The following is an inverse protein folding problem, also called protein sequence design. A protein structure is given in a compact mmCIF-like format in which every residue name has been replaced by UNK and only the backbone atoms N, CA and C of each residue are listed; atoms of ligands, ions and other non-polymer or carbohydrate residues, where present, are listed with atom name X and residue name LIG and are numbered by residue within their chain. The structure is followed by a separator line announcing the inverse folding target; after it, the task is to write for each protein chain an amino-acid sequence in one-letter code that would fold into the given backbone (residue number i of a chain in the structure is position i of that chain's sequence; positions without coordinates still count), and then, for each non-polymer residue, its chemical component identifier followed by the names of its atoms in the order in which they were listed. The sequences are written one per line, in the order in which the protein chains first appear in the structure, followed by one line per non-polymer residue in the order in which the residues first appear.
data_IF_581971406324
#
_entry.id   IF_581971406324
#
_cell.length_a   1.000
_cell.length_b   1.000
_cell.length_c   1.000
_cell.angle_alpha   90.00
_cell.angle_beta   90.00
_cell.angle_gamma   90.00
#
_symmetry.space_group_name_H-M   'P 1'
#
loop_
_entity.id
_entity.type
_entity.pdbx_description
1 polymer ?
#
# COMPACT_ATOMS: atom_id res chain seq x y z
N UNK A 1 -7.34 -20.34 -13.46
CA UNK A 1 -5.86 -19.97 -13.56
C UNK A 1 -5.42 -18.95 -14.34
N UNK A 2 -5.12 -18.03 -13.48
CA UNK A 2 -4.47 -17.07 -14.08
C UNK A 2 -3.53 -16.88 -13.55
N UNK A 3 -2.40 -17.58 -14.22
CA UNK A 3 -0.91 -17.16 -14.67
C UNK A 3 -0.63 -15.87 -14.41
N UNK A 4 0.02 -14.49 -13.21
CA UNK A 4 1.01 -13.81 -13.45
C UNK A 4 1.68 -13.54 -14.37
N UNK A 5 1.30 -11.96 -15.29
CA UNK A 5 2.22 -11.56 -16.42
C UNK A 5 2.16 -10.37 -15.25
N UNK A 6 3.89 -10.72 -14.47
CA UNK A 6 4.70 -9.74 -14.14
C UNK A 6 4.13 -8.33 -14.82
N UNK A 7 3.81 -7.25 -15.20
CA UNK A 7 3.10 -6.22 -15.46
C UNK A 7 4.32 -4.97 -14.52
N UNK A 8 5.67 -4.75 -15.46
CA UNK A 8 6.16 -4.04 -14.53
C UNK A 8 5.54 -2.69 -13.88
N UNK A 9 5.16 -2.32 -13.04
CA UNK A 9 4.82 -1.27 -12.31
C UNK A 9 5.77 0.11 -12.72
N UNK A 10 4.39 0.78 -13.66
CA UNK A 10 4.76 1.84 -14.59
C UNK A 10 5.16 2.87 -14.15
N UNK A 11 3.52 3.53 -13.22
CA UNK A 11 3.12 4.67 -12.65
C UNK A 11 2.28 4.37 -11.16
N UNK A 12 2.15 5.38 -10.98
CA UNK A 12 1.57 5.73 -9.51
C UNK A 12 -0.38 4.53 -9.39
N UNK A 13 -0.79 4.71 -10.55
CA UNK A 13 -1.69 3.91 -10.65
C UNK A 13 -1.72 2.83 -10.79
N UNK A 14 -1.09 2.06 -11.68
CA UNK A 14 -0.50 0.93 -11.39
C UNK A 14 -0.55 0.13 -10.05
N UNK A 15 0.05 1.11 -8.87
CA UNK A 15 0.55 0.86 -7.90
C UNK A 15 -0.86 1.08 -6.59
N UNK A 16 -1.85 1.94 -7.15
CA UNK A 16 -3.13 1.94 -6.18
C UNK A 16 -3.40 1.03 -6.39
N UNK A 17 -3.38 0.14 -7.88
CA UNK A 17 -4.71 -0.76 -8.07
C UNK A 17 -4.05 -1.94 -7.27
N UNK A 18 -2.54 -2.26 -7.34
CA UNK A 18 -2.44 -2.93 -6.76
C UNK A 18 -2.32 -3.33 -5.37
N UNK A 19 -2.32 -2.24 -4.19
CA UNK A 19 -2.47 -1.86 -2.94
C UNK A 19 -4.41 -1.96 -2.62
N UNK A 20 -4.63 -1.65 -3.85
CA UNK A 20 -6.41 -1.95 -3.82
C UNK A 20 -6.73 -3.29 -3.75
N UNK A 21 -6.39 -4.28 -5.13
CA UNK A 21 -6.23 -5.52 -4.70
C UNK A 21 -5.76 -6.52 -4.03
N UNK A 22 -4.74 -5.90 -3.47
CA UNK A 22 -3.97 -6.90 -2.25
C UNK A 22 -5.51 -7.05 -0.57
N UNK A 23 -5.89 -5.47 -0.70
CA UNK A 23 -6.72 -5.20 0.55
C UNK A 23 -7.64 -5.97 0.62
N UNK A 24 -8.39 -5.90 -1.04
CA UNK A 24 -9.66 -6.02 -1.52
C UNK A 24 -9.62 -7.90 -1.00
N UNK A 25 -8.65 -8.92 -1.54
CA UNK A 25 -8.51 -10.22 -1.72
C UNK A 25 -8.07 -10.64 -0.23
N UNK A 26 -7.71 -9.59 0.75
CA UNK A 26 -8.12 -9.73 1.95
C UNK A 26 -8.51 -9.74 3.14
N UNK A 27 -9.69 -8.94 2.67
CA UNK A 27 -10.72 -8.76 3.48
C UNK A 27 -10.24 -7.39 4.70
N UNK A 28 -9.53 -6.52 4.36
CA UNK A 28 -8.94 -5.90 4.61
C UNK A 28 -10.29 -4.32 4.07
N UNK A 29 -10.14 -3.27 5.18
CA UNK A 29 -11.35 -2.05 4.80
C UNK A 29 -10.07 -1.17 4.56
N UNK A 30 -10.23 -0.32 3.74
CA UNK A 30 -8.97 0.48 3.18
C UNK A 30 -9.79 1.63 2.35
N UNK A 31 -9.39 3.13 2.87
CA UNK A 31 -9.79 4.43 2.09
C UNK A 31 -8.42 4.81 1.42
N UNK A 32 -8.89 5.13 0.18
CA UNK A 32 -7.78 5.79 -0.50
C UNK A 32 -7.57 7.25 0.11
N UNK A 33 -6.49 8.18 0.50
CA UNK A 33 -6.63 9.19 0.73
C UNK A 33 -5.43 9.91 0.42
N UNK A 34 -5.72 11.37 0.82
CA UNK A 34 -4.15 12.36 0.14
C UNK A 34 -4.54 13.39 -1.20
N UNK A 35 -3.88 13.52 -1.27
CA UNK A 35 -3.50 14.72 -3.14
C UNK A 35 -3.96 13.50 -4.18
N UNK A 36 -3.94 11.57 -3.90
CA UNK A 36 -4.35 11.10 -5.12
C UNK A 36 -6.15 11.15 -5.10
N UNK A 37 -6.43 11.11 -4.17
CA UNK A 37 -7.77 11.14 -4.17
C UNK A 37 -8.34 13.23 -4.74
N UNK A 38 -7.25 13.58 -4.61
CA UNK A 38 -7.61 15.12 -5.26
C UNK A 38 -6.99 15.55 -6.59
N UNK A 39 -6.20 14.44 -7.10
CA UNK A 39 -5.76 14.37 -8.68
C UNK A 39 -6.67 14.42 -9.60
N UNK A 40 -7.97 14.69 -9.94
CA UNK A 40 -8.89 15.01 -10.67
C UNK A 40 -8.86 16.07 -11.13
N UNK A 41 -8.06 17.24 -10.20
CA UNK A 41 -8.37 18.71 -10.87
C UNK A 41 -7.31 19.82 -9.91
N UNK A 42 -5.57 18.82 -9.44
CA UNK A 42 -4.88 20.08 -9.37
C UNK A 42 -3.86 19.64 -10.19
N UNK A 43 -2.88 20.92 -10.09
CA UNK A 43 -1.46 20.54 -10.91
C UNK A 43 -0.75 19.77 -9.99
N UNK A 44 0.11 19.08 -10.71
CA UNK A 44 1.34 17.78 -10.27
C UNK A 44 2.20 18.51 -9.19
N UNK A 45 1.54 17.93 -7.74
CA UNK A 45 2.65 17.73 -6.73
C UNK A 45 3.83 16.56 -7.07
N UNK A 46 5.41 17.06 -7.10
CA UNK A 46 6.49 16.19 -6.99
C UNK A 46 6.69 15.21 -5.89
N UNK A 47 5.50 14.32 -5.39
CA UNK A 47 5.45 13.61 -4.20
C UNK A 47 4.72 12.12 -4.78
N UNK A 48 5.55 11.30 -4.77
CA UNK A 48 4.96 9.82 -5.58
C UNK A 48 4.14 9.24 -4.89
N UNK A 49 3.92 9.57 -3.32
CA UNK A 49 3.46 9.87 -2.26
C UNK A 49 2.06 8.64 -2.30
N UNK A 50 1.61 7.35 -1.84
CA UNK A 50 -0.06 7.33 -1.87
C UNK A 50 -0.33 6.81 -0.70
N UNK A 51 -1.19 7.74 0.07
CA UNK A 51 -1.89 7.53 1.20
C UNK A 51 -2.76 6.84 1.49
N UNK A 52 -3.08 5.76 2.09
CA UNK A 52 -4.02 4.50 1.94
C UNK A 52 -4.50 4.89 3.93
N UNK A 53 -5.77 4.94 4.07
CA UNK A 53 -5.66 4.99 5.32
C UNK A 53 -6.86 3.26 5.42
N UNK A 54 -6.15 2.22 6.59
CA UNK A 54 -6.34 0.74 6.64
C UNK A 54 -7.12 0.86 8.38
N UNK A 55 -8.17 -0.33 8.06
CA UNK A 55 -9.33 -0.84 9.54
C UNK A 55 -7.97 -2.04 9.79
N UNK A 56 -6.88 -2.49 10.24
CA UNK A 56 -6.50 -3.54 10.94
C UNK A 56 -6.42 -3.33 12.39
N UNK A 57 -6.39 -4.74 12.70
CA UNK A 57 -6.29 -5.13 14.16
C UNK A 57 -5.32 -5.58 14.50
N UNK A 58 -4.48 -5.96 15.91
CA UNK A 58 -3.08 -6.22 16.48
C UNK A 58 -3.15 -7.85 15.62
N UNK A 59 -4.56 -8.46 15.48
CA UNK A 59 -4.32 -9.71 14.98
C UNK A 59 -3.88 -10.15 13.28
N UNK A 60 -3.72 -9.05 12.85
CA UNK A 60 -3.64 -8.49 11.23
C UNK A 60 -2.03 -8.26 10.66
N UNK A 61 -1.15 -8.41 11.98
CA UNK A 61 0.01 -7.73 11.64
C UNK A 61 0.88 -8.38 10.80
N UNK A 62 0.80 -10.14 11.24
CA UNK A 62 1.22 -10.98 9.79
C UNK A 62 0.47 -11.63 8.43
N UNK A 63 -0.62 -10.68 8.03
CA UNK A 63 -1.44 -10.63 7.27
C UNK A 63 -0.93 -9.42 6.44
N UNK A 64 -0.75 -8.71 6.95
CA UNK A 64 -0.56 -7.28 5.82
C UNK A 64 1.05 -7.26 6.28
N UNK A 65 1.94 -7.73 6.58
CA UNK A 65 3.57 -8.30 6.29
C UNK A 65 3.65 -9.14 5.20
N UNK A 66 2.79 -10.08 5.22
CA UNK A 66 3.11 -11.46 4.11
C UNK A 66 2.36 -10.81 2.84
N UNK A 67 1.30 -9.87 2.98
CA UNK A 67 0.83 -9.17 2.01
C UNK A 67 1.83 -8.38 0.96
N UNK A 68 2.77 -8.04 1.16
CA UNK A 68 3.39 -6.58 1.00
C UNK A 68 4.84 -7.36 0.71
N UNK A 69 5.67 -8.20 1.45
CA UNK A 69 6.77 -8.83 1.57
C UNK A 69 7.59 -8.67 -0.33
N UNK A 70 6.57 -9.68 -0.59
CA UNK A 70 7.29 -10.00 -2.11
C UNK A 70 7.47 -8.68 -3.05
N UNK A 71 6.91 -7.86 -3.33
CA UNK A 71 7.28 -6.30 -3.50
C UNK A 71 7.56 -5.54 -3.41
N UNK A 72 7.05 -4.89 -1.44
CA UNK A 72 7.68 -4.10 -1.35
C UNK A 72 8.67 -4.05 -0.10
N UNK A 73 8.65 -3.55 0.21
CA UNK A 73 9.55 -3.42 1.34
C UNK A 73 8.61 -2.84 2.52
N UNK A 74 8.36 -3.80 3.43
CA UNK A 74 7.73 -3.51 4.96
C UNK A 74 8.36 -3.71 6.13
N UNK A 75 8.58 -2.97 7.08
CA UNK A 75 9.32 -3.46 8.29
C UNK A 75 7.98 -3.84 8.94
N UNK A 76 7.85 -5.03 9.63
CA UNK A 76 7.47 -5.69 10.39
C UNK A 76 7.16 -4.57 11.78
N UNK A 77 7.75 -4.90 12.23
CA UNK A 77 8.05 -3.53 13.69
C UNK A 77 7.34 -2.52 13.95
N UNK A 78 8.15 -1.73 12.45
CA UNK A 78 6.92 -0.44 12.31
C UNK A 78 5.63 -0.81 12.16
N UNK A 79 4.89 -1.39 11.52
CA UNK A 79 3.65 -2.08 11.69
C UNK A 79 3.55 -2.54 12.78
N UNK A 80 3.65 -2.79 13.34
CA UNK A 80 3.42 -3.94 14.69
C UNK A 80 3.72 -2.07 15.84
N UNK A 81 4.51 -1.35 15.96
CA UNK A 81 4.63 -0.23 16.41
C UNK A 81 3.30 0.75 16.14
N UNK A 82 3.02 1.02 14.99
CA UNK A 82 1.50 1.27 14.02
C UNK A 82 0.09 0.74 14.32
N UNK A 83 0.09 -0.39 14.40
CA UNK A 83 -1.21 -1.00 15.02
C UNK A 83 -1.29 -0.84 16.77
N UNK A 84 -0.12 -1.03 17.37
CA UNK A 84 0.00 -0.46 19.03
C UNK A 84 -1.08 1.08 19.14
N UNK A 85 -0.14 1.85 18.20
CA UNK A 85 -0.22 3.69 18.57
C UNK A 85 -1.00 4.30 17.49
N UNK A 86 -1.69 3.21 16.91
CA UNK A 86 -2.82 3.65 15.65
C UNK A 86 -2.59 4.98 14.87
N UNK A 87 -0.96 4.64 14.71
CA UNK A 87 -0.02 5.68 14.03
C UNK A 87 0.29 5.17 12.17
N UNK A 88 0.88 5.83 11.73
CA UNK A 88 1.66 5.61 10.55
C UNK A 88 2.41 4.41 10.24
N UNK A 89 2.68 3.80 9.18
CA UNK A 89 3.89 3.13 8.69
C UNK A 89 3.67 3.50 7.19
N UNK A 90 5.18 2.99 6.97
CA UNK A 90 5.39 3.00 4.90
C UNK A 90 5.37 2.23 4.94
N UNK A 91 5.15 1.64 3.76
CA UNK A 91 5.77 0.41 2.82
C UNK A 91 5.72 0.97 1.23
N UNK A 92 7.27 0.49 0.83
CA UNK A 92 8.10 1.23 0.06
C UNK A 92 8.27 0.21 -1.48
N UNK A 93 7.55 0.37 -2.69
CA UNK A 93 7.43 -0.55 -3.53
C UNK A 93 9.21 -0.61 -4.24
N UNK A 94 9.83 -2.09 -4.37
CA UNK A 94 11.28 -2.47 -4.43
C UNK A 94 11.70 -1.94 -5.70
N UNK A 95 10.42 -1.51 -6.61
CA UNK A 95 10.98 -0.48 -7.57
C UNK A 95 11.47 0.73 -7.51
N UNK A 96 11.26 1.42 -6.23
CA UNK A 96 11.93 2.75 -5.98
C UNK A 96 13.33 2.46 -5.40
N UNK A 97 14.11 1.74 -4.62
CA UNK A 97 15.39 1.68 -4.60
C UNK A 97 16.52 1.42 -5.48
N UNK A 98 15.56 1.49 -6.88
CA UNK A 98 17.24 1.22 -7.98
C UNK A 98 16.88 2.92 -9.04
#
# INVERSE_FOLDING_TARGET
MYKSRSRTMQNEVDVIRDIAEKFAQAGIEYMLTGSVALNYYSQPRMTRDIDVVVALKPKDLDLVTALFESDYYVDRNAVSRALANESLFNIIHNAAFI
#
